data_IF_193417428971
#
_entry.id   IF_193417428971
#
_cell.length_a   1.000
_cell.length_b   1.000
_cell.length_c   1.000
_cell.angle_alpha   90.00
_cell.angle_beta   90.00
_cell.angle_gamma   90.00
#
_symmetry.space_group_name_H-M   'P 1'
#
loop_
_entity.id
_entity.type
_entity.pdbx_description
1 polymer ?
#
# COMPACT_ATOMS: atom_id res chain seq x y z
N UNK A 1 -1.07 5.91 -16.45
CA UNK A 1 -0.50 7.20 -15.78
C UNK A 1 -0.86 8.68 -15.98
N UNK A 2 -0.74 8.75 -17.24
CA UNK A 2 -0.89 10.04 -17.73
C UNK A 2 -1.88 10.59 -17.93
N UNK A 3 -2.73 9.65 -18.09
CA UNK A 3 -4.33 10.16 -18.17
C UNK A 3 -4.91 10.50 -16.38
N UNK A 4 -4.28 9.39 -15.46
CA UNK A 4 -5.00 10.19 -14.28
C UNK A 4 -3.92 11.35 -13.98
N UNK A 5 -2.65 11.57 -14.04
CA UNK A 5 -1.79 13.03 -13.77
C UNK A 5 -2.61 14.03 -14.61
N UNK A 6 -2.96 13.96 -15.65
CA UNK A 6 -3.86 15.15 -16.16
C UNK A 6 -5.12 15.20 -15.44
N UNK A 7 -5.99 14.15 -15.09
CA UNK A 7 -7.25 14.47 -14.89
C UNK A 7 -7.09 14.99 -13.17
N UNK A 8 -6.30 14.48 -12.78
CA UNK A 8 -5.94 14.89 -10.99
C UNK A 8 -5.43 16.14 -10.68
N UNK A 9 -4.46 16.06 -11.41
CA UNK A 9 -3.63 17.11 -10.91
C UNK A 9 -3.30 18.66 -12.21
N UNK A 10 -4.29 18.76 -12.41
CA UNK A 10 -4.54 20.27 -13.34
C UNK A 10 -3.85 20.09 -14.50
N UNK A 11 -4.51 18.79 -15.75
CA UNK A 11 -3.39 18.65 -17.15
C UNK A 11 -2.07 18.50 -17.07
N UNK A 12 -1.55 17.92 -16.03
CA UNK A 12 -0.16 17.80 -15.63
C UNK A 12 0.04 17.04 -16.61
N UNK A 13 1.31 16.84 -17.65
CA UNK A 13 1.67 15.94 -18.42
C UNK A 13 3.08 15.56 -17.99
N UNK A 14 3.30 13.89 -18.61
CA UNK A 14 4.65 12.90 -18.71
C UNK A 14 5.65 13.96 -18.99
N UNK A 15 5.38 14.52 -20.30
CA UNK A 15 6.42 15.66 -20.79
C UNK A 15 6.79 16.52 -20.39
N UNK A 16 5.80 16.82 -19.09
CA UNK A 16 7.19 18.10 -18.51
C UNK A 16 8.25 17.71 -17.43
N UNK A 17 8.08 16.25 -17.29
CA UNK A 17 9.35 15.72 -16.40
C UNK A 17 10.94 15.87 -17.72
N UNK A 18 10.77 15.65 -18.52
CA UNK A 18 11.67 15.75 -19.93
C UNK A 18 11.63 17.62 -20.00
N UNK A 19 10.62 18.52 -19.41
CA UNK A 19 11.23 19.82 -19.97
C UNK A 19 11.71 20.41 -18.61
N UNK A 20 11.78 19.19 -17.67
CA UNK A 20 12.56 20.08 -16.41
C UNK A 20 11.56 20.97 -15.22
N UNK A 21 10.38 20.66 -15.78
CA UNK A 21 9.20 21.51 -14.89
C UNK A 21 8.75 20.62 -13.95
N UNK A 22 8.28 19.45 -14.04
CA UNK A 22 7.94 18.49 -12.80
C UNK A 22 9.71 17.82 -12.42
N UNK A 23 9.67 17.09 -11.38
CA UNK A 23 10.83 16.75 -10.68
C UNK A 23 10.19 15.18 -10.64
N UNK A 24 11.49 13.93 -10.51
CA UNK A 24 11.05 12.70 -10.00
C UNK A 24 10.85 13.16 -8.52
N UNK A 25 11.01 13.70 -8.08
CA UNK A 25 10.77 13.18 -6.35
C UNK A 25 9.17 14.06 -6.64
N UNK A 26 8.75 15.02 -7.07
CA UNK A 26 7.46 15.58 -7.25
C UNK A 26 6.64 14.62 -7.87
N UNK A 27 6.62 13.82 -8.90
CA UNK A 27 6.11 12.87 -9.36
C UNK A 27 5.74 11.33 -8.52
N UNK A 28 7.04 11.01 -7.75
CA UNK A 28 6.78 10.42 -6.62
C UNK A 28 5.52 10.53 -5.72
N UNK A 29 5.34 11.92 -5.42
CA UNK A 29 4.59 12.13 -4.18
C UNK A 29 3.34 12.24 -4.69
N UNK A 30 3.04 12.62 -6.17
CA UNK A 30 1.76 12.35 -7.44
C UNK A 30 1.40 11.65 -6.94
N UNK A 31 1.83 10.51 -7.52
CA UNK A 31 1.65 8.98 -7.83
C UNK A 31 0.89 8.00 -6.56
N UNK A 32 1.76 7.99 -5.18
CA UNK A 32 1.46 8.35 -3.94
C UNK A 32 0.06 8.76 -3.64
N UNK A 33 -0.35 10.00 -3.77
CA UNK A 33 -1.91 10.66 -3.51
C UNK A 33 -2.43 10.07 -4.32
N UNK A 34 -2.44 9.61 -5.36
CA UNK A 34 -3.70 8.95 -6.27
C UNK A 34 -5.16 8.63 -5.79
N UNK A 35 -5.97 8.74 -6.20
CA UNK A 35 -7.29 8.53 -5.30
C UNK A 35 -7.16 7.27 -5.90
N UNK A 36 -8.00 6.41 -4.58
CA UNK A 36 -7.96 4.54 -5.02
C UNK A 36 -8.59 4.29 -5.84
N UNK A 37 -9.26 4.78 -6.89
CA UNK A 37 -10.27 4.54 -8.32
C UNK A 37 -9.03 5.08 -9.19
N UNK A 38 -8.37 5.34 -9.18
CA UNK A 38 -7.27 6.03 -10.53
C UNK A 38 -7.42 4.62 -11.15
N UNK A 39 -6.89 4.83 -12.53
CA UNK A 39 -6.74 3.86 -13.57
C UNK A 39 -5.41 2.79 -12.89
N UNK A 40 -4.13 3.98 -12.39
CA UNK A 40 -2.99 3.85 -12.22
C UNK A 40 -3.41 2.75 -11.04
N UNK A 41 -3.94 3.27 -10.34
CA UNK A 41 -3.96 2.49 -9.07
C UNK A 41 -4.61 1.14 -9.00
N UNK A 42 -5.69 0.57 -9.96
CA UNK A 42 -6.74 -0.12 -10.23
C UNK A 42 -5.61 -0.78 -11.20
N UNK A 43 -4.66 -0.85 -12.19
CA UNK A 43 -4.12 -1.56 -13.20
C UNK A 43 -2.62 -2.28 -12.36
N UNK A 44 -2.45 -1.58 -10.67
CA UNK A 44 -1.35 -2.19 -9.86
C UNK A 44 -1.95 -3.02 -8.87
N UNK A 45 -2.99 -2.98 -8.89
CA UNK A 45 -3.94 -3.66 -8.30
C UNK A 45 -4.77 -4.84 -8.37
N UNK A 46 -4.36 -5.38 -9.85
CA UNK A 46 -4.63 -6.50 -10.41
C UNK A 46 -6.23 -6.17 -10.96
N UNK A 47 -6.56 -5.24 -11.23
CA UNK A 47 -7.66 -4.41 -11.96
C UNK A 47 -8.52 -4.24 -11.05
N UNK A 48 -8.68 -4.60 -9.67
CA UNK A 48 -9.20 -3.82 -8.96
C UNK A 48 -9.09 -2.50 -8.29
N UNK A 49 -9.82 -1.76 -7.62
CA UNK A 49 -9.72 -1.02 -7.46
C UNK A 49 -9.37 -0.43 -5.46
N UNK A 50 -7.87 0.33 -5.22
CA UNK A 50 -7.73 0.08 -3.89
C UNK A 50 -8.79 0.41 -2.89
N UNK A 51 -8.42 -0.32 -1.63
CA UNK A 51 -9.72 0.14 -0.34
C UNK A 51 -9.63 1.03 0.01
N UNK A 52 -10.83 1.81 0.61
CA UNK A 52 -10.95 3.03 0.92
C UNK A 52 -11.04 2.74 2.35
N UNK A 53 -10.95 3.56 3.34
CA UNK A 53 -11.12 3.63 4.76
C UNK A 53 -12.46 2.88 5.05
N UNK A 54 -13.14 3.50 4.69
CA UNK A 54 -14.70 3.00 4.82
C UNK A 54 -15.05 1.59 4.57
N UNK A 55 -14.18 1.33 2.97
CA UNK A 55 -13.81 -0.59 2.60
C UNK A 55 -13.72 -1.59 3.92
N UNK A 56 -12.02 -0.69 4.17
CA UNK A 56 -11.78 -1.41 5.45
C UNK A 56 -12.82 -1.30 7.39
N UNK A 57 -13.17 -0.23 7.45
CA UNK A 57 -14.34 -0.42 8.58
C UNK A 57 -15.30 -1.45 8.28
N UNK A 58 -15.86 -1.40 7.02
CA UNK A 58 -17.64 -2.34 6.97
C UNK A 58 -16.85 -3.53 6.86
N UNK A 59 -15.67 -4.27 6.45
CA UNK A 59 -14.79 -5.45 6.40
C UNK A 59 -15.02 -5.41 7.83
N UNK A 60 -14.41 -4.92 8.69
CA UNK A 60 -14.16 -5.17 10.22
C UNK A 60 -15.29 -5.31 10.92
N UNK A 61 -16.29 -4.63 10.26
CA UNK A 61 -17.90 -4.78 11.11
C UNK A 61 -18.30 -5.81 10.79
N UNK A 62 -18.08 -6.14 9.46
CA UNK A 62 -18.86 -7.60 9.00
C UNK A 62 -17.81 -8.65 9.97
N UNK A 63 -16.77 -8.76 9.47
CA UNK A 63 -15.90 -9.75 10.73
C UNK A 63 -16.47 -9.82 11.76
N UNK A 64 -16.49 -8.44 12.48
CA UNK A 64 -17.58 -8.38 14.09
C UNK A 64 -18.66 -9.52 13.64
N UNK A 65 -19.67 -8.82 13.07
CA UNK A 65 -21.07 -9.60 12.84
C UNK A 65 -20.90 -10.92 12.88
N UNK A 66 -20.02 -11.57 11.84
CA UNK A 66 -19.70 -12.86 11.55
C UNK A 66 -19.72 -13.94 12.53
N UNK A 67 -18.32 -13.26 13.46
CA UNK A 67 -18.02 -13.70 15.03
C UNK A 67 -19.16 -13.78 16.16
N UNK A 68 -19.81 -12.89 16.20
CA UNK A 68 -20.74 -12.47 17.12
C UNK A 68 -22.37 -13.71 16.53
N UNK A 69 -22.76 -13.56 15.13
CA UNK A 69 -23.70 -14.26 15.09
C UNK A 69 -23.93 -15.26 14.25
N UNK A 70 -22.60 -15.90 13.80
CA UNK A 70 -22.60 -17.24 13.21
C UNK A 70 -22.19 -18.36 14.05
N UNK A 71 -21.96 -19.43 13.13
CA UNK A 71 -22.23 -20.79 13.62
C UNK A 71 -20.54 -21.09 13.92
N UNK A 72 -20.38 -21.03 15.54
CA UNK A 72 -18.88 -21.40 15.79
C UNK A 72 -18.19 -22.58 15.05
N UNK A 73 -18.82 -23.69 14.91
CA UNK A 73 -18.51 -24.87 14.66
C UNK A 73 -18.03 -24.16 13.11
N UNK A 74 -18.39 -23.53 11.92
CA UNK A 74 -18.58 -23.09 11.11
C UNK A 74 -17.50 -21.58 10.70
N UNK A 75 -17.47 -20.92 11.20
CA UNK A 75 -16.82 -19.38 11.44
C UNK A 75 -15.03 -20.19 11.23
N UNK A 76 -14.56 -19.74 10.91
CA UNK A 76 -13.09 -19.79 10.99
C UNK A 76 -12.24 -19.36 11.45
N UNK A 77 -11.77 -19.33 12.76
CA UNK A 77 -10.87 -18.58 13.82
C UNK A 77 -10.58 -17.26 13.24
N UNK A 78 -9.72 -17.75 11.66
CA UNK A 78 -9.35 -16.32 11.52
C UNK A 78 -10.02 -15.78 9.91
N UNK A 79 -11.26 -15.32 10.60
CA UNK A 79 -11.94 -14.31 9.58
C UNK A 79 -11.07 -12.96 9.90
N UNK A 80 -10.04 -13.00 8.81
CA UNK A 80 -9.52 -12.12 8.96
C UNK A 80 -9.61 -11.03 7.35
N UNK A 81 -9.64 -10.17 7.76
CA UNK A 81 -9.28 -8.94 6.14
C UNK A 81 -8.11 -9.59 5.17
N UNK A 82 -8.05 -10.22 3.78
CA UNK A 82 -7.13 -10.41 3.38
C UNK A 82 -6.21 -9.44 3.19
N UNK A 83 -6.41 -8.16 3.21
CA UNK A 83 -5.32 -7.00 2.97
C UNK A 83 -4.61 -6.84 3.76
N UNK A 84 -5.19 -7.08 5.52
CA UNK A 84 -4.07 -7.41 6.25
C UNK A 84 -3.41 -8.46 6.62
N UNK A 85 -3.40 -9.43 6.12
CA UNK A 85 -2.40 -10.22 6.20
C UNK A 85 -1.08 -10.21 5.12
N UNK A 86 -1.64 -9.33 4.28
CA UNK A 86 -0.63 -9.03 2.91
C UNK A 86 -0.21 -7.73 3.98
N UNK A 87 -0.67 -6.71 4.50
CA UNK A 87 0.04 -5.32 5.23
C UNK A 87 1.08 -5.74 6.15
N UNK A 88 0.27 -7.10 6.88
CA UNK A 88 1.27 -7.48 8.00
C UNK A 88 2.37 -8.39 7.23
N UNK A 89 2.61 -9.12 6.34
CA UNK A 89 3.42 -9.27 5.72
C UNK A 89 4.56 -8.91 5.21
N UNK A 90 4.09 -7.92 4.54
CA UNK A 90 4.91 -6.08 4.08
C UNK A 90 5.59 -5.94 5.08
N UNK A 91 4.66 -5.65 6.25
CA UNK A 91 5.35 -4.79 7.03
C UNK A 91 6.41 -5.65 8.09
N UNK A 92 6.25 -7.05 8.08
CA UNK A 92 7.00 -7.65 8.90
C UNK A 92 8.06 -7.77 7.69
N UNK A 93 7.97 -7.72 6.32
CA UNK A 93 9.04 -7.99 5.50
C UNK A 93 10.11 -7.04 5.98
N UNK A 94 9.84 -5.57 5.93
CA UNK A 94 10.33 -3.97 6.28
C UNK A 94 10.81 -3.92 6.75
N UNK A 95 10.48 -4.93 8.38
CA UNK A 95 10.95 -5.05 10.16
C UNK A 95 12.16 -5.77 10.19
N UNK A 96 11.90 -7.17 8.85
CA UNK A 96 13.05 -7.71 9.05
C UNK A 96 14.07 -7.20 8.11
N UNK A 97 14.28 -6.59 7.08
CA UNK A 97 15.02 -5.49 6.27
C UNK A 97 15.41 -5.10 6.95
N UNK A 98 15.42 -4.28 7.88
CA UNK A 98 15.63 -2.82 8.63
C UNK A 98 16.46 -3.94 9.80
N UNK A 99 15.96 -4.78 10.05
CA UNK A 99 16.92 -5.36 11.47
C UNK A 99 18.06 -5.93 11.02
N UNK A 100 18.26 -6.68 9.66
CA UNK A 100 19.15 -7.50 8.77
C UNK A 100 20.27 -6.11 8.46
N UNK A 101 19.90 -4.69 8.19
CA UNK A 101 20.66 -3.15 7.80
C UNK A 101 21.13 -2.90 9.38
N UNK A 102 20.34 -2.80 10.05
CA UNK A 102 21.40 -2.59 11.47
C UNK A 102 22.56 -3.65 12.01
N UNK A 103 22.13 -4.89 12.00
CA UNK A 103 22.72 -6.10 11.94
C UNK A 103 24.23 -5.92 11.35
N UNK A 104 24.34 -5.33 9.61
CA UNK A 104 25.32 -5.40 8.77
C UNK A 104 26.03 -4.24 9.26
N UNK A 105 25.35 -3.07 9.99
CA UNK A 105 26.18 -2.33 10.43
C UNK A 105 26.51 -2.37 11.32
N UNK A 106 26.82 -3.06 12.72
CA UNK A 106 26.94 -3.58 13.49
C UNK A 106 28.43 -4.38 13.73
N UNK A 107 28.34 -5.17 12.44
CA UNK A 107 29.05 -5.85 12.04
C UNK A 107 30.52 -5.09 11.32
N UNK A 108 30.00 -4.15 10.92
CA UNK A 108 31.43 -2.89 10.06
C UNK A 108 32.08 -2.24 10.93
N UNK A 109 31.23 -2.20 12.60
CA UNK A 109 31.70 -1.67 13.33
C UNK A 109 32.80 -2.63 14.24
N UNK A 110 32.57 -3.67 14.21
CA UNK A 110 33.34 -4.69 15.12
C UNK A 110 35.05 -4.90 14.27
N UNK A 111 34.25 -5.01 12.87
CA UNK A 111 35.67 -5.16 11.83
C UNK A 111 36.87 -3.95 11.61
N UNK A 112 36.26 -2.86 12.32
CA UNK A 112 37.47 -1.37 12.07
C UNK A 112 37.98 -1.55 13.30
N UNK A 113 37.98 -2.49 14.63
CA UNK A 113 38.79 -2.62 15.59
C UNK A 113 39.84 -3.78 15.83
#
# INVERSE_FOLDING_TARGET
MEADLAQYYNGLDLTDLYRGTLSFRRLGVLVRQLPPHSRTVTAVNDGQPGWTVTDHLIADVWAAMVKLLGDPEKVPDNIDHPTRAAMVAKAVAAAKEALKAMFVKRKRSYDKH
#
